data_IF_620217064305
#
_entry.id   IF_620217064305
#
_cell.length_a   1.000
_cell.length_b   1.000
_cell.length_c   1.000
_cell.angle_alpha   90.00
_cell.angle_beta   90.00
_cell.angle_gamma   90.00
#
_symmetry.space_group_name_H-M   'P 1'
#
loop_
_entity.id
_entity.type
_entity.pdbx_description
1 polymer ?
#
# COMPACT_ATOMS: atom_id res chain seq x y z
N UNK A 1 1.69 -17.25 8.33
CA UNK A 1 1.85 -18.22 7.49
C UNK A 1 0.82 -18.00 6.45
N UNK A 2 0.85 -17.73 5.28
CA UNK A 2 -0.45 -17.60 4.10
C UNK A 2 -1.51 -18.97 4.36
N UNK A 3 -2.70 -18.96 3.88
CA UNK A 3 -3.56 -19.51 4.07
C UNK A 3 -3.07 -20.34 3.08
N UNK A 4 -3.30 -21.57 2.46
CA UNK A 4 -3.27 -22.22 1.28
C UNK A 4 -4.60 -22.45 0.37
N UNK A 5 -4.80 -22.39 -1.25
CA UNK A 5 -5.11 -22.34 -1.76
C UNK A 5 -6.47 -23.15 -1.84
N UNK A 6 -6.73 -24.54 -1.27
CA UNK A 6 -7.93 -25.39 -0.39
C UNK A 6 -8.50 -24.85 0.71
N UNK A 7 -8.21 -24.02 1.47
CA UNK A 7 -8.94 -23.66 2.71
C UNK A 7 -9.85 -22.24 2.51
N UNK A 8 -8.89 -21.26 1.30
CA UNK A 8 -9.49 -20.15 1.01
C UNK A 8 -10.59 -20.64 0.04
N UNK A 9 -10.43 -21.56 -0.67
CA UNK A 9 -11.47 -21.82 -1.57
C UNK A 9 -12.83 -22.62 -1.25
N UNK A 10 -12.72 -23.44 -0.23
CA UNK A 10 -13.44 -23.88 0.59
C UNK A 10 -14.37 -22.67 1.55
N UNK A 11 -13.70 -21.04 1.68
CA UNK A 11 -13.84 -20.55 3.04
C UNK A 11 -15.19 -19.28 1.41
N UNK A 12 -14.77 -19.67 0.44
CA UNK A 12 -15.01 -18.75 -0.67
C UNK A 12 -16.29 -19.40 -1.52
N UNK A 13 -16.61 -20.63 -1.01
CA UNK A 13 -17.59 -21.89 -1.46
C UNK A 13 -18.57 -21.62 -0.81
N UNK A 14 -18.65 -21.50 0.90
CA UNK A 14 -19.48 -20.98 1.89
C UNK A 14 -19.85 -19.76 1.93
N UNK A 15 -19.25 -18.94 1.56
CA UNK A 15 -19.89 -17.49 1.39
C UNK A 15 -20.85 -17.57 0.29
N UNK A 16 -20.23 -18.38 -0.91
CA UNK A 16 -20.82 -18.09 -2.18
C UNK A 16 -22.52 -18.97 -2.21
N UNK A 17 -22.38 -19.96 -1.34
CA UNK A 17 -23.43 -21.12 -1.15
C UNK A 17 -24.78 -19.85 -0.17
N UNK A 18 -23.72 -19.22 0.60
CA UNK A 18 -25.00 -18.89 1.45
C UNK A 18 -25.91 -17.39 0.41
N UNK A 19 -24.65 -17.01 0.19
CA UNK A 19 -25.53 -15.32 -0.93
C UNK A 19 -26.18 -15.75 -1.75
N UNK A 20 -25.84 -17.00 -2.89
CA UNK A 20 -26.78 -17.79 -3.67
C UNK A 20 -28.17 -18.30 -3.12
N UNK A 21 -28.33 -18.75 -1.61
CA UNK A 21 -29.58 -19.12 -0.77
C UNK A 21 -30.47 -18.12 -0.86
N UNK A 22 -29.88 -16.68 -0.79
CA UNK A 22 -30.51 -15.75 0.27
C UNK A 22 -30.79 -14.77 -1.16
N UNK A 23 -30.08 -14.79 -2.10
CA UNK A 23 -30.47 -13.96 -3.69
C UNK A 23 -30.16 -14.68 -5.00
N UNK A 24 -31.34 -15.74 -4.74
CA UNK A 24 -31.37 -16.56 -5.94
C UNK A 24 -31.09 -15.66 -7.70
N UNK A 25 -30.79 -14.67 -7.69
CA UNK A 25 -31.25 -13.73 -9.32
C UNK A 25 -29.47 -13.48 -9.11
N UNK A 26 -28.28 -14.02 -8.18
CA UNK A 26 -27.39 -13.73 -7.57
C UNK A 26 -26.19 -14.96 -7.83
N UNK A 27 -25.02 -14.89 -8.68
CA UNK A 27 -24.35 -16.12 -8.52
C UNK A 27 -22.57 -15.39 -8.70
N UNK A 28 -21.83 -16.34 -7.90
CA UNK A 28 -20.68 -15.80 -7.49
C UNK A 28 -19.33 -16.66 -8.59
N UNK A 29 -18.19 -16.16 -9.11
CA UNK A 29 -17.33 -17.28 -9.00
C UNK A 29 -16.08 -16.58 -8.39
N UNK A 30 -15.53 -16.92 -7.62
CA UNK A 30 -14.31 -16.97 -7.06
C UNK A 30 -13.25 -17.81 -7.58
N UNK A 31 -12.17 -16.76 -8.32
CA UNK A 31 -10.43 -17.45 -8.53
C UNK A 31 -9.79 -17.33 -7.66
N UNK A 32 -9.77 -18.71 -6.88
CA UNK A 32 -8.64 -18.70 -5.78
C UNK A 32 -7.53 -18.54 -6.17
N UNK A 33 -6.42 -18.20 -6.13
CA UNK A 33 -4.84 -18.47 -6.80
C UNK A 33 -3.60 -17.77 -5.50
N UNK A 34 -2.34 -17.66 -6.14
CA UNK A 34 -0.92 -17.34 -5.50
C UNK A 34 -0.44 -16.61 -6.95
N UNK A 35 0.28 -15.56 -6.10
CA UNK A 35 1.16 -15.31 -7.21
C UNK A 35 1.57 -15.37 -8.13
N UNK A 36 1.40 -15.41 -9.36
CA UNK A 36 1.91 -15.62 -11.01
C UNK A 36 1.24 -16.84 -11.51
N UNK A 37 0.41 -17.30 -10.38
CA UNK A 37 -0.96 -18.59 -11.21
C UNK A 37 -2.23 -17.77 -10.96
N UNK A 38 -2.71 -16.44 -11.05
CA UNK A 38 -3.36 -16.51 -11.77
C UNK A 38 -4.31 -16.80 -12.80
N UNK A 39 -3.37 -16.79 -14.30
CA UNK A 39 -3.77 -17.17 -15.58
C UNK A 39 -4.30 -18.88 -15.52
N UNK A 40 -3.74 -19.51 -14.67
CA UNK A 40 -3.61 -21.12 -14.57
C UNK A 40 -5.08 -21.10 -13.85
N UNK A 41 -5.45 -20.18 -12.71
CA UNK A 41 -6.88 -20.53 -11.75
C UNK A 41 -8.27 -19.97 -12.44
N UNK A 42 -7.55 -18.78 -13.66
CA UNK A 42 -9.31 -18.33 -14.06
C UNK A 42 -9.51 -19.55 -15.71
N UNK A 43 -8.58 -20.40 -16.01
CA UNK A 43 -8.71 -21.89 -16.63
C UNK A 43 -9.14 -22.51 -16.17
N UNK A 44 -9.00 -22.99 -14.95
CA UNK A 44 -9.58 -23.84 -14.03
C UNK A 44 -10.98 -23.50 -13.58
N UNK A 45 -10.86 -22.39 -13.78
CA UNK A 45 -12.66 -22.32 -13.33
C UNK A 45 -13.36 -21.39 -14.62
N UNK A 46 -12.89 -21.26 -16.00
CA UNK A 46 -13.48 -21.10 -16.96
C UNK A 46 -14.75 -22.11 -17.20
N UNK A 47 -14.92 -22.89 -16.72
CA UNK A 47 -16.68 -23.74 -16.82
C UNK A 47 -17.37 -23.24 -16.48
N UNK A 48 -17.18 -22.74 -15.26
CA UNK A 48 -18.29 -22.12 -14.08
C UNK A 48 -18.55 -20.88 -14.99
N UNK A 49 -17.69 -19.77 -15.98
CA UNK A 49 -18.09 -18.98 -16.14
C UNK A 49 -19.47 -19.61 -17.43
N UNK A 50 -18.94 -20.81 -18.32
CA UNK A 50 -19.54 -21.36 -19.25
C UNK A 50 -21.20 -21.57 -18.81
N UNK A 51 -21.15 -21.74 -17.69
CA UNK A 51 -22.44 -22.18 -17.03
C UNK A 51 -23.83 -20.35 -17.00
N UNK A 52 -23.18 -19.14 -17.40
CA UNK A 52 -23.82 -17.90 -16.86
C UNK A 52 -23.98 -17.52 -18.07
N UNK A 53 -25.14 -16.97 -18.57
CA UNK A 53 -25.31 -16.35 -19.22
C UNK A 53 -24.56 -15.29 -20.29
N UNK A 54 -24.08 -13.84 -19.06
CA UNK A 54 -22.82 -13.41 -19.41
C UNK A 54 -21.19 -13.28 -18.78
N UNK A 55 -21.57 -14.96 -18.34
CA UNK A 55 -19.78 -15.75 -18.14
C UNK A 55 -18.67 -15.54 -19.40
N UNK A 56 -19.25 -15.76 -20.57
CA UNK A 56 -18.51 -15.50 -21.65
C UNK A 56 -18.02 -14.40 -21.58
N UNK A 57 -18.53 -12.85 -21.62
CA UNK A 57 -18.03 -11.58 -21.77
C UNK A 57 -17.40 -10.95 -20.71
N UNK A 58 -17.34 -11.73 -19.20
CA UNK A 58 -16.91 -12.18 -17.82
C UNK A 58 -15.53 -12.02 -17.85
N UNK A 59 -15.18 -13.78 -18.56
CA UNK A 59 -13.75 -14.79 -18.91
C UNK A 59 -13.08 -14.08 -19.68
N UNK A 60 -13.57 -13.61 -20.69
CA UNK A 60 -12.61 -12.82 -21.98
C UNK A 60 -12.32 -11.27 -21.43
N UNK A 61 -13.10 -10.46 -20.54
CA UNK A 61 -12.55 -9.38 -20.26
C UNK A 61 -11.01 -10.20 -19.20
N UNK A 62 -11.56 -10.85 -18.14
CA UNK A 62 -10.65 -11.41 -17.01
C UNK A 62 -9.19 -12.15 -17.72
N UNK A 63 -9.75 -12.61 -18.81
CA UNK A 63 -8.43 -13.11 -19.65
C UNK A 63 -7.37 -12.00 -19.68
N UNK A 64 -8.03 -10.77 -20.32
CA UNK A 64 -7.49 -9.71 -21.02
C UNK A 64 -6.57 -8.92 -19.64
N UNK A 65 -7.15 -8.50 -18.81
CA UNK A 65 -6.91 -7.66 -17.41
C UNK A 65 -6.23 -8.66 -16.46
N UNK A 66 -5.85 -9.99 -16.55
CA UNK A 66 -5.22 -10.47 -15.54
C UNK A 66 -3.93 -10.81 -15.16
N UNK A 67 -3.44 -10.34 -16.23
CA UNK A 67 -1.96 -9.95 -16.92
C UNK A 67 -1.95 -8.48 -16.23
N UNK A 68 -2.39 -7.72 -16.46
CA UNK A 68 -1.86 -6.64 -15.46
C UNK A 68 -2.22 -6.65 -14.26
N UNK A 69 -2.77 -7.63 -13.65
CA UNK A 69 -3.05 -7.40 -12.19
C UNK A 69 -1.99 -7.75 -10.92
N UNK A 70 -2.15 -6.80 -10.34
CA UNK A 70 -0.80 -6.71 -8.88
C UNK A 70 -0.67 -8.03 -7.95
N UNK A 71 -1.37 -9.01 -8.41
CA UNK A 71 -1.06 -10.31 -7.31
C UNK A 71 -2.07 -10.35 -6.33
N UNK A 72 -2.70 -9.06 -6.13
CA UNK A 72 -4.09 -9.15 -4.63
C UNK A 72 -5.46 -9.37 -5.35
N UNK A 73 -6.38 -9.48 -3.86
CA UNK A 73 -7.24 -10.31 -4.24
C UNK A 73 -8.32 -8.71 -4.15
N UNK A 74 -9.35 -8.90 -5.25
CA UNK A 74 -10.38 -7.81 -5.24
C UNK A 74 -11.70 -8.04 -5.87
N UNK A 75 -12.42 -7.42 -5.77
CA UNK A 75 -13.73 -7.14 -6.41
C UNK A 75 -13.13 -7.03 -8.24
N UNK A 76 -14.02 -8.22 -9.12
CA UNK A 76 -13.37 -7.76 -10.64
C UNK A 76 -14.59 -7.06 -10.87
N UNK A 77 -15.79 -7.68 -11.40
CA UNK A 77 -16.79 -7.09 -12.12
C UNK A 77 -18.02 -7.71 -11.46
N UNK A 78 -19.20 -7.01 -11.70
CA UNK A 78 -20.73 -7.54 -11.90
C UNK A 78 -21.22 -7.92 -13.64
N UNK A 79 -21.09 -8.72 -14.16
CA UNK A 79 -22.06 -9.69 -15.06
C UNK A 79 -23.59 -9.08 -14.41
N UNK A 80 -24.23 -8.64 -15.87
CA UNK A 80 -26.25 -8.62 -15.74
C UNK A 80 -26.48 -8.87 -16.95
N UNK A 81 -27.35 -9.62 -17.30
CA UNK A 81 -28.16 -10.22 -18.78
C UNK A 81 -29.33 -11.36 -18.09
N UNK A 82 -30.29 -10.80 -19.21
CA UNK A 82 -31.41 -11.01 -19.20
C UNK A 82 -32.09 -12.21 -19.34
N UNK A 83 -32.18 -13.26 -19.08
CA UNK A 83 -32.84 -14.40 -18.97
C UNK A 83 -34.28 -14.76 -19.39
N UNK A 84 -34.75 -15.04 -20.53
CA UNK A 84 -35.88 -15.54 -20.88
C UNK A 84 -36.24 -16.69 -20.13
N UNK A 85 -37.20 -16.85 -18.97
CA UNK A 85 -37.97 -17.28 -17.88
C UNK A 85 -38.80 -18.70 -18.89
N UNK A 86 -39.88 -19.48 -18.89
CA UNK A 86 -40.28 -20.09 -19.61
C UNK A 86 -41.90 -19.50 -19.71
N UNK A 87 -42.39 -18.63 -19.19
CA UNK A 87 -43.32 -18.11 -20.07
C UNK A 87 -43.10 -16.47 -20.13
N UNK A 88 -43.25 -16.27 -21.60
CA UNK A 88 -43.18 -14.89 -22.09
C UNK A 88 -44.20 -14.19 -21.66
N UNK A 89 -44.01 -13.13 -20.71
CA UNK A 89 -43.57 -12.08 -20.78
C UNK A 89 -42.35 -11.73 -19.71
N UNK A 90 -42.05 -12.97 -18.98
CA UNK A 90 -41.02 -12.60 -18.13
C UNK A 90 -39.60 -12.83 -18.49
N UNK A 91 -39.01 -11.78 -18.17
CA UNK A 91 -37.53 -11.83 -18.15
C UNK A 91 -36.80 -11.89 -16.63
N UNK A 92 -36.19 -12.59 -16.18
CA UNK A 92 -35.42 -12.70 -15.32
C UNK A 92 -33.80 -11.83 -15.39
N UNK A 93 -33.72 -11.12 -14.33
CA UNK A 93 -32.28 -10.46 -14.26
C UNK A 93 -31.27 -11.62 -13.64
N UNK A 94 -30.78 -12.20 -13.90
CA UNK A 94 -29.15 -12.68 -13.81
C UNK A 94 -27.98 -12.37 -13.87
N UNK A 95 -27.64 -11.95 -12.60
CA UNK A 95 -26.17 -11.48 -12.22
C UNK A 95 -24.71 -12.15 -11.99
N UNK A 96 -23.93 -12.34 -12.69
CA UNK A 96 -22.30 -12.74 -11.77
C UNK A 96 -21.66 -12.08 -11.36
N UNK A 97 -21.32 -12.25 -10.25
CA UNK A 97 -20.01 -11.52 -9.78
C UNK A 97 -19.21 -12.19 -10.05
N UNK A 98 -18.10 -11.73 -9.84
CA UNK A 98 -16.71 -12.19 -10.01
C UNK A 98 -15.22 -11.47 -8.96
N UNK A 99 -15.05 -12.38 -8.23
CA UNK A 99 -13.62 -12.35 -6.97
C UNK A 99 -12.70 -12.89 -7.63
N UNK A 100 -11.74 -12.35 -7.46
CA UNK A 100 -10.29 -12.92 -7.84
C UNK A 100 -9.50 -12.88 -5.89
N UNK A 101 -9.03 -13.71 -5.98
CA UNK A 101 -8.80 -13.89 -4.56
C UNK A 101 -7.12 -14.63 -4.15
N UNK A 102 -6.34 -13.60 -4.20
CA UNK A 102 -4.97 -13.85 -3.89
C UNK A 102 -4.71 -15.00 -2.73
N UNK A 103 -4.72 -16.16 -2.15
CA UNK A 103 -4.04 -17.03 -1.13
C UNK A 103 -3.16 -16.15 0.22
N UNK A 104 -2.48 -15.67 -0.52
CA UNK A 104 -1.34 -14.95 0.05
C UNK A 104 -1.80 -13.43 1.27
N UNK A 105 -2.99 -12.93 0.52
CA UNK A 105 -2.69 -12.43 1.54
C UNK A 105 -3.65 -12.21 2.65
N UNK A 106 -4.22 -13.70 2.54
CA UNK A 106 -4.55 -13.80 4.36
C UNK A 106 -3.51 -14.75 5.07
N UNK A 107 -4.04 -14.34 5.95
CA UNK A 107 -2.89 -15.38 7.34
C UNK A 107 -3.99 -16.10 8.01
N UNK A 108 -5.53 -16.11 8.49
CA UNK A 108 -6.47 -16.25 8.85
C UNK A 108 -7.94 -16.55 8.23
N UNK A 109 -8.92 -18.11 8.64
CA UNK A 109 -10.19 -18.56 7.92
C UNK A 109 -11.07 -16.74 7.70
N UNK A 110 -10.69 -16.41 8.76
CA UNK A 110 -11.62 -15.06 9.22
C UNK A 110 -12.14 -14.18 8.37
N UNK A 111 -10.23 -13.53 8.07
CA UNK A 111 -10.31 -12.55 6.93
C UNK A 111 -10.56 -12.72 5.97
N UNK A 112 -10.14 -13.98 5.49
CA UNK A 112 -11.15 -14.40 4.24
C UNK A 112 -12.57 -14.31 4.08
N UNK A 113 -13.33 -14.53 4.97
CA UNK A 113 -14.91 -14.67 5.16
C UNK A 113 -15.10 -13.32 4.66
N UNK A 114 -14.73 -12.27 5.50
CA UNK A 114 -14.97 -11.14 6.13
C UNK A 114 -15.01 -10.27 4.50
N UNK A 115 -13.94 -10.49 4.29
CA UNK A 115 -13.15 -9.75 2.83
C UNK A 115 -14.13 -10.37 2.18
N UNK A 116 -14.74 -11.74 1.61
CA UNK A 116 -15.82 -12.03 0.85
C UNK A 116 -16.80 -11.30 1.32
N UNK A 117 -17.27 -10.92 2.44
CA UNK A 117 -18.68 -10.46 2.75
C UNK A 117 -18.57 -9.31 2.06
N UNK A 118 -17.32 -7.94 2.33
CA UNK A 118 -16.76 -6.86 1.86
C UNK A 118 -17.23 -6.90 0.71
N UNK A 119 -16.93 -7.75 -0.17
CA UNK A 119 -17.17 -7.79 -1.56
C UNK A 119 -18.59 -8.62 -2.03
N UNK A 120 -19.37 -9.21 -1.41
CA UNK A 120 -20.42 -9.01 -1.79
C UNK A 120 -21.26 -7.69 -1.47
N UNK A 121 -21.06 -6.90 -0.41
CA UNK A 121 -21.94 -5.70 -0.51
C UNK A 121 -21.39 -5.11 -1.60
N UNK A 122 -19.97 -5.14 -2.24
CA UNK A 122 -20.11 -4.45 -3.36
C UNK A 122 -20.83 -4.20 -4.88
N UNK A 123 -21.40 -5.87 -4.67
CA UNK A 123 -21.63 -6.46 -5.55
C UNK A 123 -23.24 -6.26 -5.47
N UNK A 124 -23.92 -6.26 -4.21
CA UNK A 124 -25.20 -5.48 -4.13
C UNK A 124 -25.64 -4.41 -4.24
N UNK A 125 -24.23 -3.59 -4.07
CA UNK A 125 -24.73 -1.95 -3.86
C UNK A 125 -24.56 -1.97 -5.82
N UNK A 126 -23.81 -2.75 -6.20
CA UNK A 126 -23.37 -2.57 -7.92
C UNK A 126 -25.02 -3.01 -8.91
N UNK A 127 -25.87 -3.62 -8.40
CA UNK A 127 -27.11 -3.91 -8.38
C UNK A 127 -28.18 -3.10 -8.73
N UNK A 128 -28.05 -2.34 -7.35
CA UNK A 128 -29.10 -1.09 -7.03
C UNK A 128 -29.23 -0.21 -8.45
N UNK A 129 -27.27 0.16 -9.38
CA UNK A 129 -27.29 0.87 -9.78
C UNK A 129 -27.79 0.33 -11.70
N UNK A 130 -27.76 -0.91 -11.55
CA UNK A 130 -28.69 -1.94 -12.68
C UNK A 130 -29.89 -1.56 -12.40
N UNK A 131 -30.80 -1.79 -11.92
CA UNK A 131 -32.22 -1.57 -12.33
C UNK A 131 -32.91 -0.10 -13.14
N UNK A 132 -31.99 0.97 -13.50
CA UNK A 132 -31.86 1.95 -14.19
C UNK A 132 -31.76 1.49 -15.56
N UNK A 133 -30.88 0.56 -16.23
CA UNK A 133 -30.10 0.50 -16.87
C UNK A 133 -30.49 -0.61 -17.88
N UNK A 134 -31.16 -0.51 -19.05
CA UNK A 134 -31.98 -1.60 -20.30
C UNK A 134 -31.44 -2.04 -21.36
N UNK A 135 -29.80 -2.36 -20.22
CA UNK A 135 -29.02 -3.07 -22.02
C UNK A 135 -29.45 -4.89 -21.69
N UNK A 136 -29.37 -5.47 -22.48
CA UNK A 136 -29.32 -7.15 -22.68
C UNK A 136 -28.11 -7.76 -21.74
N UNK A 137 -27.17 -7.01 -21.87
CA UNK A 137 -25.73 -7.41 -21.20
C UNK A 137 -24.81 -6.43 -20.87
N UNK A 138 -24.57 -6.24 -19.79
CA UNK A 138 -23.57 -4.65 -18.66
C UNK A 138 -22.88 -5.59 -17.81
N UNK A 139 -21.63 -5.39 -18.12
CA UNK A 139 -20.29 -5.51 -17.15
C UNK A 139 -19.63 -3.83 -16.49
N UNK A 140 -20.44 -4.28 -15.08
CA UNK A 140 -19.82 -2.87 -14.18
C UNK A 140 -18.63 -3.01 -13.70
N UNK A 141 -17.26 -2.17 -13.46
CA UNK A 141 -16.32 -2.26 -12.73
C UNK A 141 -16.83 -1.50 -11.30
N UNK A 142 -15.98 -1.38 -10.62
CA UNK A 142 -15.91 -0.64 -9.42
C UNK A 142 -15.42 0.94 -10.14
N UNK A 143 -15.98 2.01 -8.51
CA UNK A 143 -15.68 3.33 -9.21
C UNK A 143 -14.07 3.82 -8.55
N UNK A 144 -13.59 4.58 -9.56
CA UNK A 144 -12.30 5.35 -9.51
C UNK A 144 -12.65 6.16 -8.37
N UNK A 145 -13.04 6.53 -7.67
CA UNK A 145 -13.21 7.79 -7.14
C UNK A 145 -12.51 6.92 -5.66
N UNK A 146 -11.89 7.79 -5.38
CA UNK A 146 -11.20 7.37 -3.60
C UNK A 146 -12.27 7.32 -2.44
N UNK A 147 -12.97 8.93 -2.66
CA UNK A 147 -14.13 9.16 -1.76
C UNK A 147 -14.87 8.34 -1.51
N UNK A 148 -16.19 8.02 -2.66
CA UNK A 148 -16.59 6.99 -2.69
C UNK A 148 -16.36 5.42 -2.90
N UNK A 149 -14.88 4.85 -3.19
CA UNK A 149 -14.61 3.65 -2.24
C UNK A 149 -14.59 3.35 -0.80
N UNK A 150 -13.49 4.76 -0.37
CA UNK A 150 -13.66 4.68 0.80
C UNK A 150 -15.06 4.57 1.72
N UNK A 151 -16.56 5.67 1.23
CA UNK A 151 -17.72 5.36 1.68
C UNK A 151 -18.14 3.47 1.80
N UNK A 152 -17.77 3.19 0.28
CA UNK A 152 -18.17 1.87 0.32
C UNK A 152 -17.71 0.80 0.98
N UNK A 153 -16.13 0.84 1.45
CA UNK A 153 -15.68 -0.10 1.83
C UNK A 153 -15.80 0.37 3.87
N UNK A 154 -16.11 1.50 4.16
CA UNK A 154 -16.76 1.63 5.40
C UNK A 154 -18.48 0.57 5.67
N UNK A 155 -19.01 0.75 4.69
CA UNK A 155 -19.95 -0.31 4.62
C UNK A 155 -20.02 -1.22 4.61
N UNK A 156 -19.32 -2.18 3.36
CA UNK A 156 -18.30 -3.53 3.62
C UNK A 156 -18.07 -3.97 4.89
N UNK A 157 -16.80 -3.33 5.41
CA UNK A 157 -16.67 -3.62 6.82
C UNK A 157 -17.94 -3.81 7.72
N UNK A 158 -19.00 -2.56 8.03
CA UNK A 158 -20.38 -2.49 8.79
C UNK A 158 -20.92 -3.54 8.32
N UNK A 159 -21.46 -4.54 6.88
CA UNK A 159 -22.17 -5.03 6.37
C UNK A 159 -21.31 -6.27 6.92
N UNK A 160 -20.18 -6.76 6.67
CA UNK A 160 -19.62 -8.06 6.61
C UNK A 160 -19.28 -8.27 8.88
N UNK A 161 -18.90 -7.32 9.21
CA UNK A 161 -19.14 -6.96 10.49
C UNK A 161 -20.61 -7.75 11.19
N UNK A 162 -21.25 -7.37 11.03
CA UNK A 162 -22.98 -7.57 11.43
C UNK A 162 -23.47 -9.03 10.92
N UNK A 163 -22.49 -9.10 9.52
CA UNK A 163 -23.08 -10.57 9.33
C UNK A 163 -22.38 -11.65 10.09
N UNK A 164 -21.15 -11.36 11.06
CA UNK A 164 -20.39 -12.36 11.62
C UNK A 164 -21.00 -12.56 12.71
N UNK A 165 -21.44 -11.20 13.45
CA UNK A 165 -22.40 -11.32 14.66
C UNK A 165 -23.59 -11.68 14.41
N UNK A 166 -24.48 -11.74 13.84
CA UNK A 166 -25.99 -12.49 13.19
C UNK A 166 -25.53 -14.15 13.25
N UNK A 167 -24.01 -14.63 12.73
CA UNK A 167 -24.00 -15.75 12.60
C UNK A 167 -23.56 -16.28 13.64
N UNK A 168 -23.18 -15.64 14.98
CA UNK A 168 -23.03 -16.09 16.16
C UNK A 168 -21.28 -15.72 16.52
N UNK A 169 -20.48 -14.95 15.79
CA UNK A 169 -19.35 -14.71 16.46
C UNK A 169 -19.40 -13.17 16.93
N UNK A 170 -19.36 -13.03 18.16
CA UNK A 170 -19.47 -12.04 19.30
C UNK A 170 -18.03 -11.13 18.84
N UNK A 171 -18.41 -9.46 18.83
CA UNK A 171 -17.30 -8.83 18.72
C UNK A 171 -16.76 -8.39 17.95
N UNK A 172 -17.00 -9.02 16.39
CA UNK A 172 -16.37 -8.69 14.86
C UNK A 172 -16.50 -7.19 14.97
N UNK A 173 -17.78 -6.54 15.31
CA UNK A 173 -17.73 -5.06 15.22
C UNK A 173 -16.50 -4.51 15.34
N UNK A 174 -15.91 -4.21 16.72
CA UNK A 174 -14.76 -3.65 17.66
C UNK A 174 -13.69 -4.47 16.74
N UNK A 175 -13.33 -5.83 16.21
CA UNK A 175 -12.87 -6.25 15.99
C UNK A 175 -12.04 -6.45 14.97
N UNK A 176 -12.86 -5.68 13.52
CA UNK A 176 -12.65 -4.86 12.54
C UNK A 176 -11.95 -3.59 12.91
N UNK A 177 -13.13 -2.67 13.20
CA UNK A 177 -12.33 -1.29 13.43
C UNK A 177 -11.21 -1.02 14.41
N UNK A 178 -10.58 -2.01 15.43
CA UNK A 178 -9.51 -2.19 15.91
C UNK A 178 -8.67 -2.81 15.10
N UNK A 179 -8.74 -3.42 13.80
CA UNK A 179 -7.93 -4.28 12.78
C UNK A 179 -7.43 -2.98 11.83
N UNK A 180 -8.66 -2.30 11.15
CA UNK A 180 -8.60 -1.23 10.53
C UNK A 180 -7.26 0.22 11.20
N UNK A 181 -7.95 0.21 12.49
CA UNK A 181 -6.80 1.56 13.06
C UNK A 181 -5.20 0.79 12.98
N UNK A 182 -5.21 -0.55 13.30
CA UNK A 182 -3.67 -1.21 13.14
C UNK A 182 -2.98 -0.89 11.76
N UNK A 183 -3.76 -1.22 10.75
CA UNK A 183 -3.25 -1.20 9.53
C UNK A 183 -2.73 0.21 9.46
N UNK A 184 -3.64 0.84 9.38
CA UNK A 184 -3.35 2.92 9.63
C UNK A 184 -2.15 2.89 10.32
N UNK A 185 -1.75 2.38 11.02
CA UNK A 185 -0.46 2.71 11.85
C UNK A 185 0.74 1.84 11.65
N UNK A 186 0.58 0.64 10.45
CA UNK A 186 1.65 -0.41 10.27
C UNK A 186 2.27 0.49 8.28
N UNK A 187 3.54 -0.23 8.26
CA UNK A 187 3.96 -0.43 6.52
C UNK A 187 2.86 -1.76 6.01
N UNK A 188 2.18 -1.45 5.36
CA UNK A 188 1.62 -2.61 5.31
C UNK A 188 1.62 -2.30 3.32
N UNK A 189 2.37 -3.34 2.31
CA UNK A 189 2.46 -2.97 0.85
C UNK A 189 0.94 -3.43 0.22
N UNK A 190 0.90 -2.58 -0.53
CA UNK A 190 -0.09 -1.87 -1.56
C UNK A 190 -1.70 -1.90 -0.94
N UNK A 191 -1.62 -1.79 0.57
CA UNK A 191 -2.58 -1.47 1.32
C UNK A 191 -3.12 0.29 1.96
N UNK A 192 -4.16 0.56 1.55
CA UNK A 192 -4.49 1.90 1.38
C UNK A 192 -5.31 2.28 2.97
N UNK A 193 -4.66 2.11 3.63
CA UNK A 193 -5.98 2.29 4.71
C UNK A 193 -6.78 3.51 4.92
N UNK A 194 -6.45 4.57 4.46
CA UNK A 194 -7.72 5.86 3.68
C UNK A 194 -8.29 5.36 3.54
N UNK A 195 -8.38 4.24 2.58
CA UNK A 195 -9.93 3.53 2.40
C UNK A 195 -11.19 2.37 3.32
N UNK A 196 -10.28 2.54 4.24
CA UNK A 196 -11.32 1.80 5.25
C UNK A 196 -11.90 2.60 6.42
N UNK A 197 -12.64 3.62 6.25
CA UNK A 197 -12.85 4.61 7.56
C UNK A 197 -13.80 3.98 8.29
N UNK A 198 -14.17 2.48 8.97
CA UNK A 198 -14.42 2.01 9.36
C UNK A 198 -15.30 2.32 11.05
N UNK A 199 -13.37 2.17 11.58
CA UNK A 199 -13.56 2.86 13.15
C UNK A 199 -14.34 3.73 13.38
N UNK A 200 -14.17 4.81 12.44
CA UNK A 200 -15.53 6.17 12.47
C UNK A 200 -17.07 6.17 12.80
N UNK A 201 -17.24 4.71 12.53
CA UNK A 201 -18.66 4.24 12.64
C UNK A 201 -18.91 3.03 13.22
N UNK A 202 -17.88 2.59 14.03
CA UNK A 202 -18.12 1.65 15.11
C UNK A 202 -19.18 1.89 16.23
N UNK A 203 -19.27 2.89 16.78
CA UNK A 203 -20.51 2.82 17.66
C UNK A 203 -21.93 3.19 17.18
N UNK A 204 -22.01 3.36 15.75
CA UNK A 204 -23.05 3.38 15.05
C UNK A 204 -23.77 1.72 14.48
N UNK A 205 -22.54 1.18 14.27
CA UNK A 205 -22.70 0.03 13.98
C UNK A 205 -22.70 -0.91 15.31
N UNK A 206 -22.21 -0.42 16.22
CA UNK A 206 -22.64 -1.60 17.27
C UNK A 206 -24.47 -1.21 18.09
N UNK A 207 -24.44 0.47 17.90
CA UNK A 207 -25.95 0.55 18.29
C UNK A 207 -26.92 -0.06 17.71
N UNK A 208 -26.73 0.03 16.02
CA UNK A 208 -27.44 -0.42 14.92
C UNK A 208 -27.82 -1.65 15.48
N UNK A 209 -26.92 -2.91 15.30
CA UNK A 209 -26.62 -4.04 15.98
C UNK A 209 -27.81 -4.40 16.95
N UNK A 210 -27.11 -3.53 18.48
CA UNK A 210 -27.93 -3.80 19.40
C UNK A 210 -29.69 -3.55 19.62
N UNK A 211 -29.94 -2.72 18.63
CA UNK A 211 -31.40 -2.31 18.40
C UNK A 211 -32.00 -3.38 17.54
N UNK A 212 -31.10 -4.26 16.56
CA UNK A 212 -31.64 -4.72 16.09
C UNK A 212 -31.85 -6.38 17.21
N UNK A 213 -31.34 -6.57 18.13
CA UNK A 213 -31.78 -7.30 18.88
C UNK A 213 -32.72 -8.11 19.84
N UNK A 214 -33.25 -6.95 19.77
CA UNK A 214 -34.84 -6.27 20.41
C UNK A 214 -35.77 -6.18 19.01
N UNK A 215 -35.55 -6.14 17.80
CA UNK A 215 -36.14 -5.81 16.93
C UNK A 215 -37.18 -7.06 16.28
N UNK A 216 -38.17 -7.11 16.04
CA UNK A 216 -39.27 -8.38 15.23
C UNK A 216 -38.35 -8.49 14.01
N UNK A 217 -37.56 -7.58 13.20
CA UNK A 217 -37.12 -7.58 12.16
C UNK A 217 -35.85 -9.07 12.10
N UNK A 218 -35.72 -9.61 13.38
CA UNK A 218 -34.51 -10.58 13.40
C UNK A 218 -35.36 -11.74 12.61
N UNK A 219 -36.25 -11.80 12.33
CA UNK A 219 -36.60 -13.27 11.64
C UNK A 219 -36.61 -13.10 9.99
N UNK A 220 -36.02 -11.54 9.49
CA UNK A 220 -35.40 -11.80 8.52
C UNK A 220 -34.14 -12.59 8.17
N UNK A 221 -33.95 -12.84 6.93
CA UNK A 221 -32.19 -13.57 6.71
C UNK A 221 -31.58 -12.89 6.83
N UNK A 222 -29.97 -13.46 6.90
CA UNK A 222 -29.22 -12.45 7.71
C UNK A 222 -28.29 -11.39 6.64
N UNK A 223 -28.01 -11.58 5.71
CA UNK A 223 -27.60 -10.89 4.09
C UNK A 223 -28.71 -9.63 4.08
N UNK A 224 -29.72 -10.22 3.98
CA UNK A 224 -30.75 -8.60 3.59
C UNK A 224 -30.43 -7.79 5.03
N UNK A 225 -30.62 -8.15 5.98
CA UNK A 225 -31.10 -7.28 7.12
C UNK A 225 -29.53 -6.69 7.55
N UNK A 226 -28.40 -7.43 7.28
CA UNK A 226 -27.07 -6.61 7.26
C UNK A 226 -27.24 -5.60 6.31
N UNK A 227 -27.43 -5.68 5.21
CA UNK A 227 -27.29 -4.96 4.20
C UNK A 227 -28.35 -3.77 4.40
N UNK A 228 -29.18 -3.39 4.87
CA UNK A 228 -30.72 -2.76 5.69
C UNK A 228 -30.01 -1.62 6.51
N UNK A 229 -29.26 -2.65 7.69
CA UNK A 229 -28.21 -2.07 8.57
C UNK A 229 -27.24 -0.92 8.43
N UNK A 230 -26.64 -1.56 7.62
CA UNK A 230 -25.34 -1.05 6.75
C UNK A 230 -25.47 0.24 6.17
N UNK A 231 -27.07 0.05 5.48
CA UNK A 231 -27.38 1.63 4.74
C UNK A 231 -27.85 2.55 5.79
N UNK A 232 -28.11 1.86 6.86
CA UNK A 232 -28.63 2.89 8.15
C UNK A 232 -27.91 3.20 8.56
N UNK A 233 -26.92 2.67 8.97
CA UNK A 233 -25.10 3.73 9.37
C UNK A 233 -24.25 4.47 8.01
N UNK A 234 -24.78 3.77 6.95
CA UNK A 234 -24.25 5.06 6.05
C UNK A 234 -25.11 6.32 5.97
N UNK A 235 -26.19 6.15 6.12
CA UNK A 235 -27.58 7.41 6.63
C UNK A 235 -26.66 8.30 7.19
N UNK A 236 -25.63 7.74 8.58
CA UNK A 236 -25.41 8.67 9.44
C UNK A 236 -23.98 9.37 9.28
N UNK A 237 -23.38 9.36 8.59
CA UNK A 237 -22.45 9.99 7.82
C UNK A 237 -22.22 10.76 6.72
N UNK A 238 -21.39 11.85 6.34
CA UNK A 238 -21.38 12.52 5.18
C UNK A 238 -19.88 12.09 4.90
N UNK A 239 -19.48 12.70 3.42
CA UNK A 239 -18.64 13.31 3.01
C UNK A 239 -17.52 13.52 3.74
N UNK A 240 -17.65 14.57 4.81
CA UNK A 240 -16.74 15.40 5.70
C UNK A 240 -16.21 14.52 6.39
N UNK A 241 -16.86 13.69 6.77
CA UNK A 241 -16.42 12.48 8.05
C UNK A 241 -15.16 11.81 7.65
N UNK A 242 -15.52 10.95 5.72
CA UNK A 242 -14.97 10.47 5.11
C UNK A 242 -13.56 11.28 5.18
N UNK A 243 -13.66 11.62 4.53
CA UNK A 243 -12.62 12.95 4.28
C UNK A 243 -11.52 13.38 5.37
N UNK A 244 -11.68 13.57 6.30
CA UNK A 244 -11.14 13.78 7.99
C UNK A 244 -10.13 12.32 8.22
N UNK A 245 -11.24 11.60 8.07
CA UNK A 245 -10.35 9.90 8.03
C UNK A 245 -9.24 10.04 6.77
N UNK A 246 -9.77 10.09 5.58
CA UNK A 246 -8.91 9.95 4.67
C UNK A 246 -7.21 10.94 4.66
N UNK A 247 -7.54 11.88 5.65
CA UNK A 247 -5.90 13.02 5.94
C UNK A 247 -5.53 12.53 6.94
N UNK A 248 -6.46 12.25 7.66
CA UNK A 248 -5.32 11.25 9.02
C UNK A 248 -4.34 9.86 9.02
N UNK A 249 -5.40 8.93 7.97
CA UNK A 249 -4.71 7.78 8.07
C UNK A 249 -3.96 7.98 6.77
N UNK A 250 -3.30 9.06 5.69
CA UNK A 250 -2.65 9.46 4.82
C UNK A 250 -1.34 10.11 5.60
N UNK A 251 -1.52 10.91 6.22
CA UNK A 251 -0.05 11.35 7.13
C UNK A 251 -0.08 10.04 8.24
N UNK A 252 -0.80 9.16 8.39
CA UNK A 252 -0.08 8.45 9.59
C UNK A 252 0.56 7.22 8.68
N UNK A 253 0.37 7.30 7.58
CA UNK A 253 0.75 6.02 6.67
C UNK A 253 1.83 6.96 6.21
N UNK A 254 2.02 8.00 5.69
CA UNK A 254 3.49 8.30 5.58
C UNK A 254 4.73 8.67 6.48
N UNK A 255 3.82 8.46 8.19
CA UNK A 255 5.34 8.24 8.93
C UNK A 255 5.35 6.85 8.96
N UNK A 256 4.46 6.08 9.53
CA UNK A 256 4.73 4.21 9.51
C UNK A 256 5.93 3.87 8.20
N UNK A 257 5.68 4.54 6.83
CA UNK A 257 6.77 4.43 5.84
C UNK A 257 7.96 4.80 6.11
N UNK A 258 8.32 6.04 6.95
CA UNK A 258 9.34 6.62 7.23
C UNK A 258 9.87 5.90 8.57
N UNK A 259 9.28 4.43 9.11
CA UNK A 259 9.69 4.10 10.02
C UNK A 259 9.29 4.51 11.21
N UNK A 260 8.47 5.40 11.43
CA UNK A 260 8.01 6.04 12.88
C UNK A 260 7.02 5.04 13.72
N UNK A 261 7.52 4.52 15.07
CA UNK A 261 6.53 3.49 15.42
C UNK A 261 4.74 3.97 15.72
N UNK A 262 4.43 3.69 15.97
CA UNK A 262 2.65 3.67 16.30
C UNK A 262 2.45 5.03 17.29
N UNK A 263 3.33 4.56 18.38
CA UNK A 263 3.24 5.84 19.49
C UNK A 263 3.56 7.14 19.03
N UNK A 264 4.67 7.28 18.03
CA UNK A 264 5.15 8.40 17.80
C UNK A 264 3.75 9.14 16.78
N UNK A 265 3.73 8.24 15.78
CA UNK A 265 2.68 8.96 15.23
C UNK A 265 1.96 9.50 15.28
N UNK A 266 0.54 8.48 16.71
CA UNK A 266 -0.13 9.26 17.16
C UNK A 266 -0.13 9.99 18.21
N UNK A 267 0.91 10.20 18.89
CA UNK A 267 1.73 11.78 19.71
C UNK A 267 1.71 12.80 18.46
N UNK A 268 2.03 12.64 17.29
CA UNK A 268 2.37 13.48 16.87
C UNK A 268 0.93 14.26 15.98
N UNK A 269 0.02 13.17 15.72
CA UNK A 269 -0.81 13.91 15.50
C UNK A 269 -1.62 14.10 16.56
N UNK A 270 -1.85 13.84 18.06
CA UNK A 270 -2.67 14.41 19.10
C UNK A 270 -1.50 15.83 19.51
N UNK A 271 -0.07 15.73 19.27
CA UNK A 271 0.02 17.10 20.38
C UNK A 271 0.35 18.26 19.47
N UNK A 272 0.61 17.60 17.78
CA UNK A 272 1.40 18.69 16.78
C UNK A 272 0.54 19.42 15.65
N UNK A 273 -0.58 18.69 15.63
CA UNK A 273 -1.52 19.24 14.43
C UNK A 273 -2.27 20.34 15.41
N UNK A 274 -2.66 21.10 14.79
CA UNK A 274 -3.62 22.31 14.88
C UNK A 274 -5.43 22.37 14.29
N UNK A 275 -5.22 21.10 13.16
CA UNK A 275 -6.27 20.46 13.23
C UNK A 275 -6.90 19.93 14.08
N UNK A 276 -8.18 20.48 14.80
CA UNK A 276 -9.04 19.38 15.83
C UNK A 276 -9.80 18.21 15.26
N UNK A 277 -10.42 17.73 13.92
CA UNK A 277 -10.55 16.50 13.43
C UNK A 277 -9.50 15.80 13.32
N UNK A 278 -7.96 16.03 13.33
CA UNK A 278 -7.41 15.47 13.02
C UNK A 278 -6.85 15.01 14.81
N UNK A 279 -6.96 15.42 15.43
CA UNK A 279 -6.53 15.11 17.15
C UNK A 279 -7.63 14.07 17.26
N UNK A 280 -9.09 15.02 17.05
CA UNK A 280 -10.29 14.00 17.01
C UNK A 280 -10.01 12.30 16.90
N UNK A 281 -9.68 12.02 15.47
CA UNK A 281 -9.69 10.76 14.94
C UNK A 281 -8.26 9.92 15.63
N UNK A 282 -7.12 10.95 16.13
CA UNK A 282 -5.77 10.15 16.76
C UNK A 282 -6.13 9.69 18.15
N UNK A 283 -7.03 10.39 18.44
CA UNK A 283 -7.55 9.64 20.05
C UNK A 283 -9.06 8.54 19.97
N UNK A 284 -9.93 8.27 18.91
CA UNK A 284 -9.96 7.58 18.80
C UNK A 284 -9.33 6.25 18.71
N UNK A 285 -8.26 6.33 17.69
CA UNK A 285 -7.52 5.27 16.94
C UNK A 285 -6.67 4.90 18.42
N UNK A 286 -6.13 5.75 19.48
CA UNK A 286 -5.62 5.60 20.22
C UNK A 286 -6.25 4.59 21.64
N UNK A 287 -7.61 4.88 21.57
CA UNK A 287 -8.63 4.47 22.45
C UNK A 287 -9.05 3.20 21.75
N UNK A 288 -9.38 2.96 20.59
CA UNK A 288 -9.22 1.38 19.69
C UNK A 288 -7.94 0.69 20.14
N UNK A 289 -6.80 1.24 20.55
CA UNK A 289 -5.96 0.30 20.11
C UNK A 289 -5.61 0.34 21.68
N UNK A 290 -5.97 0.74 22.82
CA UNK A 290 -5.38 1.06 23.93
C UNK A 290 -4.60 1.49 24.35
N UNK A 291 -3.98 2.90 23.42
CA UNK A 291 -2.58 3.27 23.40
C UNK A 291 -2.67 4.20 24.11
N UNK A 292 -1.68 4.78 25.19
CA UNK A 292 -1.65 6.16 25.87
C UNK A 292 -0.29 7.05 25.00
N UNK A 293 -0.99 7.76 23.87
CA UNK A 293 0.61 8.51 23.52
C UNK A 293 0.74 9.56 24.56
N UNK A 294 2.54 9.78 25.15
CA UNK A 294 3.21 10.46 25.64
C UNK A 294 3.59 12.14 24.77
N UNK A 295 2.94 13.27 25.30
CA UNK A 295 3.66 14.65 24.81
C UNK A 295 4.77 14.23 23.71
N UNK A 296 5.16 14.80 22.94
CA UNK A 296 6.30 14.43 21.82
C UNK A 296 7.58 15.83 22.91
N UNK A 297 8.88 15.01 22.76
CA UNK A 297 10.04 15.97 22.89
C UNK A 297 9.61 16.46 21.40
N UNK A 298 11.33 17.14 21.11
CA UNK A 298 11.44 17.55 19.91
C UNK A 298 11.16 16.65 18.30
N UNK A 299 10.48 16.61 18.10
CA UNK A 299 10.43 15.71 16.96
C UNK A 299 11.96 15.57 15.68
N UNK A 300 12.61 14.51 15.45
CA UNK A 300 13.75 14.54 15.00
C UNK A 300 13.47 14.36 13.27
N UNK A 301 12.31 14.75 12.69
CA UNK A 301 12.42 14.56 11.10
C UNK A 301 10.57 14.94 10.89
N UNK A 302 10.13 14.95 9.49
CA UNK A 302 9.52 14.99 9.02
C UNK A 302 8.40 14.66 9.45
N UNK A 303 7.25 15.66 10.37
CA UNK A 303 6.22 15.41 10.58
C UNK A 303 4.74 15.93 9.89
N UNK A 304 4.36 15.11 9.04
CA UNK A 304 2.96 15.76 8.37
C UNK A 304 1.80 15.87 8.99
N UNK A 305 1.59 15.67 10.14
CA UNK A 305 0.89 16.35 11.02
C UNK A 305 0.86 18.16 11.84
N UNK A 306 2.53 18.14 11.61
CA UNK A 306 2.76 19.35 11.66
C UNK A 306 3.01 20.56 11.05
N UNK A 307 2.41 21.99 11.15
CA UNK A 307 2.74 22.85 10.06
C UNK A 307 3.61 22.71 9.31
N UNK A 308 3.91 22.83 7.91
CA UNK A 308 4.72 22.68 6.90
C UNK A 308 6.39 24.08 7.02
N UNK A 309 5.53 24.77 7.69
CA UNK A 309 6.66 26.15 7.60
C UNK A 309 7.41 25.48 9.42
N UNK A 310 6.74 24.73 9.97
CA UNK A 310 7.68 24.14 11.40
C UNK A 310 8.63 22.92 10.54
N UNK A 311 8.18 22.35 9.98
CA UNK A 311 9.58 21.37 9.13
C UNK A 311 9.99 21.98 8.83
N UNK A 312 9.96 23.28 7.34
CA UNK A 312 11.17 23.54 6.63
C UNK A 312 11.91 24.52 7.63
N UNK A 313 11.78 24.80 8.74
CA UNK A 313 12.63 25.28 9.87
C UNK A 313 13.31 24.48 10.70
N UNK A 314 12.93 22.87 11.17
CA UNK A 314 13.66 22.33 11.12
C UNK A 314 14.36 21.32 10.08
N UNK A 315 13.95 21.09 9.15
CA UNK A 315 14.48 21.04 7.96
C UNK A 315 16.04 21.84 7.80
N UNK A 316 15.86 23.26 7.57
CA UNK A 316 17.28 24.06 7.72
C UNK A 316 18.07 23.88 8.77
N UNK A 317 17.29 24.29 9.91
CA UNK A 317 17.84 24.21 11.09
C UNK A 317 19.14 22.97 10.94
N UNK A 318 18.29 21.59 10.99
CA UNK A 318 19.48 20.51 10.92
C UNK A 318 20.13 20.03 10.10
N UNK A 319 20.49 20.74 8.62
CA UNK A 319 20.74 21.24 7.49
C UNK A 319 21.90 22.04 8.16
N UNK A 320 22.13 23.12 8.39
CA UNK A 320 23.25 23.69 9.15
C UNK A 320 23.98 22.85 10.28
N UNK A 321 22.91 23.07 11.24
CA UNK A 321 23.68 22.06 12.52
C UNK A 321 24.87 20.46 11.88
N UNK A 322 24.19 19.73 10.78
CA UNK A 322 24.90 18.79 10.26
C UNK A 322 26.36 19.56 9.46
N UNK A 323 26.37 20.35 8.96
CA UNK A 323 27.25 20.95 7.99
C UNK A 323 28.57 21.75 9.10
N UNK A 324 27.86 22.10 10.15
CA UNK A 324 28.89 22.76 11.10
C UNK A 324 29.40 21.90 12.05
N UNK A 325 28.93 20.51 12.24
CA UNK A 325 29.82 19.40 13.09
C UNK A 325 30.59 18.63 11.74
N UNK A 326 30.14 18.97 10.71
CA UNK A 326 31.13 18.19 9.75
C UNK A 326 32.70 18.98 9.23
N UNK A 327 32.61 20.71 9.00
CA UNK A 327 33.20 21.49 9.17
C UNK A 327 34.36 21.30 9.78
N UNK A 328 34.02 21.66 11.18
CA UNK A 328 34.68 20.93 12.53
C UNK A 328 35.54 19.55 12.26
N UNK A 329 35.13 18.64 11.52
CA UNK A 329 35.99 17.43 11.47
C UNK A 329 37.77 17.35 11.00
N UNK A 330 38.23 16.32 11.20
CA UNK A 330 39.47 16.16 11.04
C UNK A 330 40.08 16.31 9.53
N UNK A 331 38.93 15.61 8.67
CA UNK A 331 39.10 15.49 7.63
C UNK A 331 37.36 16.04 7.07
N UNK A 332 37.15 17.34 6.66
CA UNK A 332 35.85 17.86 6.15
C UNK A 332 35.26 17.13 4.99
N UNK A 333 36.71 17.59 3.83
CA UNK A 333 36.10 17.06 2.82
C UNK A 333 35.83 15.30 2.36
N UNK A 334 36.06 14.20 2.98
CA UNK A 334 36.18 13.39 3.47
C UNK A 334 34.61 12.68 4.03
N UNK A 335 34.55 13.32 5.08
CA UNK A 335 33.36 13.91 6.04
C UNK A 335 32.31 14.38 5.26
N UNK A 336 32.39 15.21 4.16
CA UNK A 336 31.07 15.93 3.28
C UNK A 336 30.88 14.83 2.10
N UNK A 337 31.95 14.08 1.61
CA UNK A 337 31.28 12.94 0.23
C UNK A 337 30.65 11.93 1.30
N UNK A 338 30.81 11.42 2.59
CA UNK A 338 30.53 10.48 2.84
C UNK A 338 28.68 10.73 3.18
N UNK A 339 28.60 12.03 4.07
CA UNK A 339 27.38 12.62 4.56
C UNK A 339 26.14 12.68 3.07
N UNK A 340 26.72 12.99 2.07
CA UNK A 340 26.17 13.59 1.47
C UNK A 340 25.30 12.24 0.44
N UNK A 341 26.24 11.38 0.74
CA UNK A 341 26.25 9.74 0.02
C UNK A 341 24.59 9.18 1.44
N UNK A 342 24.96 9.22 2.40
CA UNK A 342 24.01 8.69 3.64
C UNK A 342 23.08 9.93 3.36
N UNK A 343 23.00 11.05 3.21
CA UNK A 343 21.45 11.97 2.69
C UNK A 343 21.26 11.60 1.78
N UNK A 344 21.76 10.99 0.51
CA UNK A 344 21.28 10.41 -0.46
C UNK A 344 20.16 9.22 -0.58
N UNK A 345 21.08 7.98 0.29
CA UNK A 345 20.42 6.90 0.86
C UNK A 345 18.90 7.18 1.68
N UNK A 346 19.26 7.69 3.10
CA UNK A 346 18.31 8.58 3.28
C UNK A 346 16.94 8.91 3.08
N UNK A 347 17.19 9.99 1.78
CA UNK A 347 16.15 10.07 0.78
C UNK A 347 15.53 9.27 -0.23
N UNK A 348 16.40 8.33 -0.44
CA UNK A 348 15.37 6.41 -0.83
C UNK A 348 14.35 6.14 -0.10
N UNK A 349 14.91 6.85 1.46
CA UNK A 349 13.65 6.17 2.64
C UNK A 349 12.73 6.55 2.81
N UNK A 350 12.98 8.03 2.23
CA UNK A 350 11.23 8.72 2.34
C UNK A 350 11.68 9.89 3.53
N UNK A 351 13.10 10.02 4.02
CA UNK A 351 13.72 10.70 5.12
C UNK A 351 14.34 12.00 4.17
N UNK A 352 13.48 13.22 4.27
CA UNK A 352 13.61 14.52 3.33
C UNK A 352 14.46 15.56 4.61
N UNK A 353 14.30 15.31 6.16
CA UNK A 353 14.68 16.55 7.20
C UNK A 353 15.73 16.41 7.52
N UNK A 354 16.60 17.71 6.76
CA UNK A 354 18.09 17.50 6.75
C UNK A 354 18.86 17.68 5.62
N UNK A 355 18.10 16.76 4.91
CA UNK A 355 18.53 16.53 3.67
C UNK A 355 19.02 18.25 2.97
N UNK A 356 20.40 17.87 2.38
CA UNK A 356 21.59 18.85 2.12
C UNK A 356 22.24 18.52 0.90
N UNK A 357 22.36 17.47 0.39
CA UNK A 357 23.21 16.65 0.08
C UNK A 357 24.10 17.62 -1.31
N UNK A 358 23.38 18.07 -2.27
CA UNK A 358 23.57 19.17 -3.12
C UNK A 358 24.53 20.34 -2.66
N UNK A 359 24.11 20.91 -1.06
CA UNK A 359 24.93 21.72 -0.54
C UNK A 359 26.08 21.82 0.13
N UNK A 360 26.07 20.14 0.30
CA UNK A 360 27.42 19.29 0.77
C UNK A 360 28.46 19.09 0.12
N UNK A 361 27.87 18.95 -1.44
CA UNK A 361 28.64 18.42 -2.45
C UNK A 361 29.26 20.31 -3.13
N UNK A 362 28.64 21.39 -3.11
CA UNK A 362 29.22 22.60 -3.91
C UNK A 362 29.81 22.65 -2.50
N UNK A 363 30.14 22.49 -1.03
CA UNK A 363 30.84 23.00 0.10
C UNK A 363 32.29 22.45 -0.31
N UNK A 364 32.00 20.84 -0.57
CA UNK A 364 33.23 19.87 -1.08
C UNK A 364 33.86 20.03 -2.09
N UNK A 365 33.37 20.86 -3.14
CA UNK A 365 34.08 21.86 -4.33
C UNK A 365 34.86 22.79 -3.91
N UNK A 366 34.01 23.77 -3.37
CA UNK A 366 35.09 24.97 -2.37
C UNK A 366 36.61 24.18 -2.10
N UNK A 367 36.18 23.28 -1.11
CA UNK A 367 37.23 22.59 -0.34
C UNK A 367 38.68 22.28 -1.62
N UNK A 368 37.88 21.67 -2.44
CA UNK A 368 38.97 21.05 -3.58
C UNK A 368 39.95 21.98 -4.66
N UNK A 369 38.52 22.88 -4.63
CA UNK A 369 39.31 24.33 -5.43
C UNK A 369 40.02 25.25 -4.68
N UNK A 370 40.04 25.67 -3.32
CA UNK A 370 40.74 26.47 -2.59
C UNK A 370 42.04 25.82 -2.19
N UNK A 371 41.94 24.22 -1.76
CA UNK A 371 43.58 24.25 -0.98
C UNK A 371 44.98 24.65 -1.96
N UNK A 372 44.15 25.02 -3.71
CA UNK A 372 45.07 25.31 -4.21
C UNK A 372 45.69 27.06 -3.92
N UNK A 373 44.72 27.65 -3.58
CA UNK A 373 44.58 29.03 -3.23
C UNK A 373 45.11 30.16 -2.13
N UNK A 374 45.07 28.80 -1.30
CA UNK A 374 45.47 29.43 0.00
C UNK A 374 44.63 30.35 0.98
N UNK A 375 42.92 30.79 0.48
CA UNK A 375 42.37 31.60 0.67
C UNK A 375 41.95 31.03 1.96
N UNK A 376 40.67 31.73 3.18
CA UNK A 376 40.56 31.35 4.61
C UNK A 376 39.19 29.64 4.08
N UNK A 377 39.05 28.35 4.08
CA UNK A 377 38.61 27.79 3.32
C UNK A 377 37.29 27.25 3.91
N UNK A 378 37.40 27.65 5.59
CA UNK A 378 35.99 27.27 5.83
C UNK A 378 35.19 28.25 5.88
N UNK A 379 35.64 29.84 5.18
CA UNK A 379 34.49 30.48 5.07
C UNK A 379 33.69 30.68 3.84
N UNK A 380 34.75 30.05 2.87
CA UNK A 380 34.19 29.88 1.63
C UNK A 380 33.12 29.05 1.34
N UNK A 381 34.00 27.63 2.35
CA UNK A 381 32.87 26.64 2.19
C UNK A 381 31.41 26.69 2.94
N UNK A 382 31.59 27.57 4.18
CA UNK A 382 30.12 28.26 4.49
C UNK A 382 29.70 28.74 3.73
N UNK A 383 29.75 29.48 2.95
CA UNK A 383 28.89 30.80 1.54
C UNK A 383 28.49 29.36 0.59
N UNK A 384 29.69 28.93 0.32
CA UNK A 384 28.56 27.93 -0.89
C UNK A 384 27.52 27.37 -0.70
N UNK A 385 27.84 26.47 0.69
CA UNK A 385 27.01 25.80 1.65
C UNK A 385 25.70 26.67 1.86
N UNK A 386 25.87 27.71 2.15
CA UNK A 386 24.39 28.29 2.82
C UNK A 386 23.91 28.83 0.82
N UNK A 387 24.27 29.47 -0.05
CA UNK A 387 23.95 29.93 -1.28
C UNK A 387 23.28 28.38 -1.91
N UNK A 388 23.91 27.40 -2.12
CA UNK A 388 23.43 25.98 -2.18
C UNK A 388 22.39 25.61 -1.86
N UNK A 389 22.18 25.44 -0.29
CA UNK A 389 21.42 24.97 0.39
C UNK A 389 19.58 25.64 0.31
N UNK A 390 19.64 26.86 -0.06
CA UNK A 390 18.68 28.26 -0.79
C UNK A 390 18.02 27.46 -2.09
N UNK A 391 18.84 27.09 -2.90
CA UNK A 391 18.40 26.40 -4.44
C UNK A 391 17.63 25.62 -4.23
N UNK A 392 17.18 24.66 -3.26
CA UNK A 392 16.14 23.71 -3.27
C UNK A 392 14.73 23.96 -2.32
N UNK A 393 13.85 24.61 -2.66
CA UNK A 393 12.89 24.35 -1.65
C UNK A 393 12.58 23.15 -1.17
N UNK A 394 11.68 23.59 -0.03
CA UNK A 394 11.06 22.31 1.23
C UNK A 394 9.86 22.04 0.12
N UNK A 395 9.02 22.23 -0.50
CA UNK A 395 8.13 21.69 -1.00
C UNK A 395 8.48 20.59 -2.28
N UNK A 396 9.61 20.92 -2.80
CA UNK A 396 9.98 19.71 -3.75
C UNK A 396 10.51 18.61 -2.95
N UNK A 397 10.56 18.34 -2.09
CA UNK A 397 11.11 17.72 -1.03
C UNK A 397 10.05 16.81 -0.48
N UNK A 398 9.45 17.15 -0.35
CA UNK A 398 8.32 16.74 0.89
C UNK A 398 7.30 16.17 -0.65
N UNK A 399 7.52 16.86 -2.04
CA UNK A 399 6.65 16.18 -3.48
C UNK A 399 7.64 14.77 -3.54
N UNK A 400 9.01 15.01 -3.69
CA UNK A 400 9.69 13.97 -4.32
C UNK A 400 9.39 12.80 -3.10
N UNK A 401 9.66 12.74 -1.59
CA UNK A 401 9.11 12.26 -0.80
C UNK A 401 7.91 11.11 -0.49
N UNK A 402 6.94 12.00 -1.04
CA UNK A 402 5.44 11.62 -1.07
C UNK A 402 5.42 10.39 -2.60
N UNK A 403 6.20 10.66 -3.57
CA UNK A 403 6.06 9.79 -4.60
C UNK A 403 6.76 8.64 -3.97
N UNK A 404 8.37 8.87 -3.74
CA UNK A 404 9.06 7.43 -3.29
C UNK A 404 7.90 6.50 -2.49
N UNK A 405 7.53 7.24 -1.53
CA UNK A 405 6.37 6.64 -0.10
C UNK A 405 5.23 6.18 -1.34
N UNK A 406 5.04 6.76 -1.89
CA UNK A 406 3.65 6.02 -3.28
C UNK A 406 4.14 4.41 -4.12
N UNK A 407 5.19 4.97 -4.57
CA UNK A 407 5.87 3.87 -5.12
C UNK A 407 6.29 3.06 -4.02
N UNK A 408 6.62 2.97 -3.03
CA UNK A 408 6.99 1.70 -2.12
C UNK A 408 5.67 1.08 -1.73
N UNK A 409 4.82 2.25 -1.37
CA UNK A 409 3.32 1.44 -1.10
C UNK A 409 2.84 0.44 -2.17
N UNK A 410 2.89 0.41 -3.23
CA UNK A 410 2.44 0.17 -3.89
C UNK A 410 3.75 -1.01 -4.37
N UNK A 411 4.53 -1.68 -3.90
CA UNK A 411 4.90 -2.46 -3.71
C UNK A 411 6.35 -2.14 -4.62
N UNK A 412 6.40 -1.36 -5.66
CA UNK A 412 7.32 -1.34 -6.50
C UNK A 412 8.94 -1.11 -5.80
N UNK A 413 10.16 -1.28 -6.78
CA UNK A 413 11.61 -1.15 -6.45
C UNK A 413 11.53 0.11 -6.20
N UNK A 414 12.27 0.99 -5.18
CA UNK A 414 12.65 2.26 -5.17
C UNK A 414 13.80 2.33 -5.72
N UNK A 415 14.26 2.52 -6.49
CA UNK A 415 16.66 2.74 -6.79
C UNK A 415 16.57 4.49 -6.84
N UNK A 416 18.03 4.56 -7.33
CA UNK A 416 18.73 5.45 -7.20
C UNK A 416 18.49 6.17 -8.63
N UNK A 417 18.57 5.18 -9.56
CA UNK A 417 18.09 5.68 -11.11
C UNK A 417 16.66 6.01 -11.20
N UNK A 418 15.61 5.17 -10.25
CA UNK A 418 14.36 5.41 -10.86
C UNK A 418 13.83 6.86 -10.32
N UNK A 419 15.00 7.14 -8.87
CA UNK A 419 14.52 8.16 -8.72
C UNK A 419 15.21 9.60 -8.80
N UNK A 420 16.32 9.32 -9.69
CA UNK A 420 17.04 10.11 -10.95
C UNK A 420 16.10 10.94 -12.08
N UNK A 421 15.64 9.65 -12.24
CA UNK A 421 14.47 9.72 -13.42
C UNK A 421 13.33 10.54 -12.98
N UNK A 422 12.71 10.62 -12.54
CA UNK A 422 11.68 11.14 -11.70
C UNK A 422 12.43 12.55 -11.29
N UNK A 423 13.32 13.13 -11.24
CA UNK A 423 13.84 14.22 -10.52
C UNK A 423 14.29 15.25 -11.88
N UNK A 424 14.55 14.32 -12.98
CA UNK A 424 15.25 14.99 -14.60
C UNK A 424 13.84 15.81 -15.21
N UNK A 425 12.27 14.53 -15.09
CA UNK A 425 11.87 14.85 -15.84
C UNK A 425 10.91 16.58 -15.28
N UNK A 426 11.18 16.67 -14.02
CA UNK A 426 10.72 17.69 -13.71
C UNK A 426 11.96 18.82 -13.08
N UNK A 427 11.76 20.04 -13.74
CA UNK A 427 12.74 20.63 -13.63
C UNK A 427 13.02 21.47 -12.26
N UNK A 428 11.85 21.56 -11.29
CA UNK A 428 12.22 22.23 -9.81
C UNK A 428 12.62 21.43 -9.34
N UNK A 429 12.76 20.00 -9.36
CA UNK A 429 13.96 18.74 -9.27
C UNK A 429 15.09 18.93 -9.80
N UNK A 430 15.81 19.27 -10.46
CA UNK A 430 17.20 19.02 -11.19
C UNK A 430 18.03 19.26 -10.08
N UNK A 431 18.34 20.04 -9.02
CA UNK A 431 19.52 19.59 -8.05
C UNK A 431 19.51 18.79 -7.44
N UNK A 432 18.62 18.23 -6.83
CA UNK A 432 17.97 16.97 -6.14
C UNK A 432 19.13 15.56 -6.99
N UNK A 433 18.83 15.72 -8.84
CA UNK A 433 19.14 14.79 -9.95
C UNK A 433 20.36 14.76 -9.98
N UNK A 434 21.06 15.75 -10.02
CA UNK A 434 22.25 16.13 -9.70
C UNK A 434 23.09 15.09 -8.47
N UNK A 435 22.59 16.06 -7.11
CA UNK A 435 23.24 15.69 -6.15
C UNK A 435 22.88 13.98 -6.06
N UNK A 436 22.41 13.46 -6.42
CA UNK A 436 22.45 11.50 -6.81
C UNK A 436 23.00 11.32 -7.49
N UNK A 437 23.47 12.19 -8.69
CA UNK A 437 24.78 11.44 -10.03
C UNK A 437 25.94 11.67 -9.55
N UNK A 438 26.06 12.65 -8.64
CA UNK A 438 27.53 13.49 -7.96
C UNK A 438 28.23 12.13 -6.98
N UNK A 439 26.99 12.12 -6.17
CA UNK A 439 27.01 10.95 -5.19
C UNK A 439 27.52 9.54 -5.76
N UNK A 440 27.38 9.04 -7.03
CA UNK A 440 27.68 7.67 -7.28
C UNK A 440 29.06 7.40 -6.89
N UNK A 441 29.38 6.38 -6.25
CA UNK A 441 30.71 5.59 -6.25
C UNK A 441 30.99 5.13 -7.49
N UNK A 442 31.84 5.92 -8.30
CA UNK A 442 32.94 5.83 -9.61
C UNK A 442 33.32 4.02 -9.51
N UNK A 443 32.49 3.51 -10.13
CA UNK A 443 32.56 1.94 -10.32
C UNK A 443 34.19 1.71 -10.58
N UNK A 444 34.73 0.83 -9.82
CA UNK A 444 36.34 0.81 -9.90
C UNK A 444 36.12 -0.08 -11.14
N UNK A 445 36.76 0.53 -12.22
CA UNK A 445 37.45 -0.15 -13.52
C UNK A 445 37.74 -1.77 -13.02
N UNK A 446 37.51 -3.02 -12.95
CA UNK A 446 38.18 -3.92 -13.39
C UNK A 446 39.68 -3.46 -13.38
N UNK A 447 40.61 -3.78 -12.87
CA UNK A 447 42.14 -3.74 -13.16
C UNK A 447 42.10 -4.71 -14.49
N UNK A 448 42.71 -4.73 -15.18
CA UNK A 448 43.05 -5.94 -16.47
C UNK A 448 43.78 -6.59 -15.86
N UNK A 449 44.08 -7.75 -14.96
CA UNK A 449 45.01 -8.95 -14.44
C UNK A 449 45.71 -8.77 -16.03
N UNK A 450 46.79 -7.99 -16.30
CA UNK A 450 47.78 -8.84 -17.05
C UNK A 450 48.09 -10.24 -17.19
N UNK A 451 47.85 -11.06 -17.52
CA UNK A 451 48.10 -12.61 -17.46
C UNK A 451 49.70 -13.19 -18.02
N UNK A 452 50.49 -13.12 -17.59
CA UNK A 452 52.07 -13.38 -17.62
C UNK A 452 51.88 -14.02 -18.31
N UNK A 453 52.63 -14.17 -19.59
CA UNK A 453 52.80 -15.22 -20.46
C UNK A 453 53.64 -16.18 -20.23
N UNK A 454 52.98 -17.34 -21.17
CA UNK A 454 53.25 -18.87 -20.72
C UNK A 454 54.11 -19.12 -21.10
N UNK A 455 55.31 -19.47 -20.74
CA UNK A 455 56.49 -19.72 -21.06
C UNK A 455 55.87 -21.28 -21.67
N UNK A 456 56.60 -21.91 -22.74
CA UNK A 456 56.03 -23.23 -23.40
C UNK A 456 57.74 -24.14 -22.48
N UNK A 457 57.75 -25.14 -22.33
CA UNK A 457 58.32 -26.54 -22.40
C UNK A 457 57.59 -27.82 -22.19
N UNK A 458 57.70 -28.14 -23.24
CA UNK A 458 58.00 -30.37 -23.17
C UNK A 458 57.20 -31.00 -23.06
N UNK A 459 56.27 -31.80 -23.73
CA UNK A 459 55.98 -32.97 -24.10
C UNK A 459 57.13 -34.47 -23.07
N UNK A 460 56.20 -35.29 -22.57
CA UNK A 460 56.76 -36.45 -22.27
C UNK A 460 55.13 -37.74 -22.41
N UNK A 461 55.45 -38.50 -23.56
CA UNK A 461 54.49 -39.19 -24.06
C UNK A 461 53.80 -40.56 -22.74
N UNK A 462 52.45 -41.05 -22.73
CA UNK A 462 52.29 -41.54 -21.72
C UNK A 462 52.39 -43.58 -21.85
N UNK A 463 52.19 -44.10 -20.66
CA UNK A 463 51.78 -45.21 -20.40
C UNK A 463 50.84 -45.96 -20.41
N UNK A 464 50.25 -47.00 -20.97
CA UNK A 464 48.63 -47.29 -21.22
C UNK A 464 47.93 -48.03 -20.25
N UNK A 465 46.96 -47.80 -19.79
CA UNK A 465 45.93 -48.81 -19.75
C UNK A 465 45.65 -49.84 -18.37
N UNK A 466 45.18 -49.68 -17.73
CA UNK A 466 44.58 -51.11 -16.69
C UNK A 466 43.08 -50.46 -16.75
N UNK A 467 42.05 -51.49 -17.40
CA UNK A 467 40.73 -51.57 -17.07
C UNK A 467 40.85 -52.34 -15.76
N UNK A 468 39.69 -51.88 -14.87
CA UNK A 468 39.44 -52.58 -13.74
C UNK A 468 37.28 -52.09 -13.62
N UNK A 469 36.73 -53.59 -13.66
CA UNK A 469 35.34 -53.15 -13.66
C UNK A 469 35.15 -53.49 -12.46
N UNK A 470 33.91 -52.73 -11.84
CA UNK A 470 32.58 -53.05 -10.87
C UNK A 470 33.15 -53.16 -9.94
N UNK A 471 32.17 -52.17 -8.51
CA UNK A 471 31.32 -52.75 -8.15
C UNK A 471 29.86 -51.75 -7.70
N UNK A 472 28.71 -52.44 -7.33
CA UNK A 472 27.11 -51.83 -7.08
C UNK A 472 27.65 -52.47 -5.69
N UNK A 473 27.37 -51.42 -4.75
CA UNK A 473 26.06 -51.87 -3.69
C UNK A 473 26.59 -51.02 -2.15
N UNK A 474 25.40 -50.53 -1.71
CA UNK A 474 25.18 -50.18 -0.64
C UNK A 474 25.29 -48.55 0.10
N UNK A 475 24.43 -47.30 0.30
CA UNK A 475 23.16 -48.03 1.42
C UNK A 475 22.58 -46.75 1.16
#
# INVERSE_FOLDING_TARGET
MALDIPAVDHICNVVRREVENEYKAMSFVCVVYESGQIQQAIKAKAHEFHKHPCGVGLLDALEKTAEAHEGRSKFFALGSALTKQLWPPFKQQSLLAVLLVNAEDFQDPESVRRWCYVQVWHALRMREGLDAARSEEIILHTSQDPARIAYRNMLGDAFAAIIENLTGQDGHITAIARQRCRETLKKIPGHEAELFPFPITEDAAQIVYEDLLDSPLRETKPLTLAAEMATEIGHTFDDAAIQQWRDFANRAQEMAWMGYNKNKILSAAIFTSEDPYVRSMAYLVSEMLNMHPAPLGAMEGHNPFADQEVNERLHIKKAELQFKKIIEAKDPAEALMKKALEQNQALMEGHVTGWCAHALLDALMAYKDLHKTGDDLEEMATLRFQKALRETEWINLVKLSSIILHQRRAGQSVTPQSVQALCTENESMRTIAQALDNARPKAVKPETIETPEKETADEETPPAASKIQIDRSFR
#
